data_IF_663224821646
#
_entry.id   IF_663224821646
#
_cell.length_a   1.000
_cell.length_b   1.000
_cell.length_c   1.000
_cell.angle_alpha   90.00
_cell.angle_beta   90.00
_cell.angle_gamma   90.00
#
_symmetry.space_group_name_H-M   'P 1'
#
loop_
_entity.id
_entity.type
_entity.pdbx_description
1 polymer ?
#
# COMPACT_ATOMS: atom_id res chain seq x y z
N UNK A 1 -24.87 12.51 15.84
CA UNK A 1 -24.41 11.63 15.45
C UNK A 1 -24.74 10.38 13.99
N UNK A 2 -24.73 11.14 13.33
CA UNK A 2 -25.08 10.12 11.78
C UNK A 2 -24.38 9.28 11.43
N UNK A 3 -25.18 8.27 10.45
CA UNK A 3 -23.77 7.26 9.86
C UNK A 3 -23.06 7.66 8.91
N UNK A 4 -23.26 9.04 8.42
CA UNK A 4 -22.63 9.06 7.27
C UNK A 4 -20.90 10.43 8.45
N UNK A 5 -21.27 9.97 10.14
CA UNK A 5 -20.27 10.40 10.67
C UNK A 5 -19.26 9.13 11.25
N UNK A 6 -20.24 7.97 11.22
CA UNK A 6 -19.63 6.82 11.36
C UNK A 6 -18.68 5.91 9.89
N UNK A 7 -19.16 6.43 8.88
CA UNK A 7 -18.37 6.00 7.83
C UNK A 7 -17.20 6.99 7.27
N UNK A 8 -17.30 8.33 7.79
CA UNK A 8 -16.09 9.21 7.38
C UNK A 8 -15.18 9.06 8.58
N UNK A 9 -15.56 8.13 10.08
CA UNK A 9 -14.35 7.90 10.97
C UNK A 9 -13.82 6.91 10.79
N UNK A 10 -14.68 5.87 10.32
CA UNK A 10 -14.00 4.26 9.71
C UNK A 10 -13.16 4.72 8.53
N UNK A 11 -13.03 5.63 7.69
CA UNK A 11 -12.47 6.38 6.99
C UNK A 11 -10.73 6.85 7.26
N UNK A 12 -11.18 8.07 8.03
CA UNK A 12 -9.85 8.45 8.65
C UNK A 12 -9.29 7.69 10.10
N UNK A 13 -9.94 6.64 10.78
CA UNK A 13 -9.26 5.99 11.64
C UNK A 13 -8.51 5.03 10.83
N UNK A 14 -9.07 3.95 9.66
CA UNK A 14 -8.14 3.08 8.75
C UNK A 14 -6.97 3.32 8.43
N UNK A 15 -6.97 4.79 7.94
CA UNK A 15 -5.49 5.62 7.28
C UNK A 15 -4.44 5.33 8.51
N UNK A 16 -4.67 5.71 9.67
CA UNK A 16 -3.73 5.17 10.94
C UNK A 16 -3.14 4.12 10.93
N UNK A 17 -3.96 3.11 10.95
CA UNK A 17 -3.85 1.92 11.20
C UNK A 17 -3.53 1.03 10.54
N UNK A 18 -3.53 1.16 8.87
CA UNK A 18 -3.35 0.44 8.02
C UNK A 18 -1.48 0.37 8.11
N UNK A 19 -0.58 0.69 8.94
CA UNK A 19 0.78 1.20 8.46
C UNK A 19 1.13 -0.03 9.24
N UNK A 20 -0.04 -1.20 10.11
CA UNK A 20 0.66 -2.17 11.09
C UNK A 20 0.67 -3.43 10.69
N UNK A 21 -0.34 -3.91 9.88
CA UNK A 21 -0.40 -5.36 9.63
C UNK A 21 -1.34 -5.35 7.97
N UNK A 22 -0.91 -6.53 7.46
CA UNK A 22 -0.83 -6.98 6.19
C UNK A 22 -1.79 -7.05 5.77
N UNK A 23 -2.65 -6.39 5.44
CA UNK A 23 -4.10 -7.15 4.68
C UNK A 23 -4.18 -6.19 3.29
N UNK A 24 -4.19 -7.28 2.41
CA UNK A 24 -4.05 -6.85 0.67
C UNK A 24 -4.89 -5.67 0.77
N UNK A 25 -4.36 -4.68 0.60
CA UNK A 25 -5.38 -3.03 -0.03
C UNK A 25 -6.34 -3.61 -1.00
N UNK A 26 -5.97 -4.38 -2.23
CA UNK A 26 -7.21 -4.63 -2.73
C UNK A 26 -8.03 -5.43 -2.06
N UNK A 27 -8.49 -6.22 -1.21
CA UNK A 27 -9.14 -7.20 -0.30
C UNK A 27 -10.24 -6.23 0.23
N UNK A 28 -9.54 -4.86 1.10
CA UNK A 28 -10.21 -3.87 1.98
C UNK A 28 -11.05 -3.32 0.81
N UNK A 29 -10.92 -2.85 -0.33
CA UNK A 29 -11.49 -2.03 -1.52
C UNK A 29 -12.60 -2.65 -1.70
N UNK A 30 -12.66 -4.27 -2.34
CA UNK A 30 -13.29 -5.06 -2.81
C UNK A 30 -14.23 -5.07 -1.56
N UNK A 31 -13.95 -5.31 -0.08
CA UNK A 31 -15.13 -5.98 1.07
C UNK A 31 -15.75 -4.53 1.27
N UNK A 32 -15.35 -3.07 1.32
CA UNK A 32 -15.83 -1.92 1.46
C UNK A 32 -17.00 -2.01 0.07
N UNK A 33 -16.76 -2.07 -1.19
CA UNK A 33 -17.34 -1.64 -1.96
C UNK A 33 -19.14 -2.80 -2.04
N UNK A 34 -18.49 -3.97 -1.70
CA UNK A 34 -19.29 -5.63 -1.15
C UNK A 34 -20.76 -4.79 -0.25
N UNK A 35 -19.84 -4.24 1.00
CA UNK A 35 -20.72 -3.81 2.15
C UNK A 35 -22.01 -2.46 1.78
N UNK A 36 -21.06 -1.27 0.86
CA UNK A 36 -21.61 -0.60 -0.09
C UNK A 36 -23.08 -1.25 -0.51
N UNK A 37 -22.63 -2.31 -0.99
CA UNK A 37 -23.55 -2.80 -2.22
C UNK A 37 -25.11 -3.64 -1.11
N UNK A 38 -24.67 -4.13 -0.18
CA UNK A 38 -25.45 -4.66 1.11
C UNK A 38 -26.40 -3.68 1.65
N UNK A 39 -25.53 -2.32 2.12
CA UNK A 39 -26.23 -1.37 2.58
C UNK A 39 -27.50 -0.48 1.55
N UNK A 40 -27.08 -0.90 0.05
CA UNK A 40 -27.79 -0.25 -1.39
C UNK A 40 -29.56 -1.35 -0.94
N UNK A 41 -28.97 -2.61 -1.05
CA UNK A 41 -30.14 -3.56 -0.94
C UNK A 41 -31.12 -3.49 0.05
N UNK A 42 -30.40 -3.37 1.54
CA UNK A 42 -31.46 -2.93 2.43
C UNK A 42 -32.15 -1.77 2.44
N UNK A 43 -31.52 -0.48 2.08
CA UNK A 43 -32.41 0.81 1.37
C UNK A 43 -33.39 0.71 0.72
N UNK A 44 -33.03 -0.20 -0.16
CA UNK A 44 -33.99 -0.66 -1.41
C UNK A 44 -35.54 -1.05 -0.54
N UNK A 45 -34.73 -2.26 -0.36
CA UNK A 45 -36.20 -2.98 1.15
C UNK A 45 -36.94 -1.97 1.88
N UNK A 46 -36.35 -1.27 2.61
CA UNK A 46 -36.77 -0.05 3.28
C UNK A 46 -37.42 0.89 3.08
N UNK A 47 -36.83 1.09 1.98
CA UNK A 47 -37.92 2.08 0.36
C UNK A 47 -39.26 1.44 0.24
N UNK A 48 -38.98 0.16 -0.16
CA UNK A 48 -40.00 -0.53 -0.92
C UNK A 48 -41.10 -0.93 0.65
N UNK A 49 -40.58 -0.94 1.89
CA UNK A 49 -41.76 -1.11 2.95
C UNK A 49 -42.43 0.05 3.30
N UNK A 50 -41.74 1.12 3.45
CA UNK A 50 -42.00 2.57 3.25
C UNK A 50 -43.68 2.84 2.43
N UNK A 51 -42.90 2.54 0.93
CA UNK A 51 -43.65 2.91 -0.19
C UNK A 51 -45.06 1.82 0.06
N UNK A 52 -45.28 1.40 0.27
CA UNK A 52 -46.19 0.16 0.70
C UNK A 52 -47.14 0.01 1.44
N UNK A 53 -46.44 0.97 2.84
CA UNK A 53 -46.96 1.41 4.15
C UNK A 53 -47.56 2.96 3.26
N UNK A 54 -47.03 3.64 2.86
CA UNK A 54 -47.62 5.07 2.14
C UNK A 54 -49.21 4.52 1.51
N UNK A 55 -48.86 3.34 0.27
CA UNK A 55 -50.08 3.13 -0.40
C UNK A 55 -51.18 2.45 0.56
N UNK A 56 -51.16 1.86 1.53
CA UNK A 56 -52.00 1.14 2.03
C UNK A 56 -52.89 2.12 3.03
N UNK A 57 -51.93 3.52 3.57
CA UNK A 57 -52.43 4.69 4.40
C UNK A 57 -53.35 5.51 2.87
N UNK A 58 -53.08 5.41 1.74
CA UNK A 58 -53.45 6.18 0.71
C UNK A 58 -54.90 5.51 0.63
N UNK A 59 -54.92 4.29 0.68
CA UNK A 59 -56.03 3.68 0.18
C UNK A 59 -57.21 3.37 1.66
N UNK A 60 -56.51 3.78 2.89
CA UNK A 60 -57.30 4.19 4.10
C UNK A 60 -57.91 5.20 4.17
N UNK A 61 -57.29 6.25 3.77
CA UNK A 61 -57.42 7.75 3.37
C UNK A 61 -58.80 7.69 2.12
N UNK A 62 -58.55 7.54 1.16
CA UNK A 62 -59.86 6.97 0.35
C UNK A 62 -60.96 5.84 0.36
N UNK A 63 -60.83 5.43 1.31
CA UNK A 63 -61.72 4.71 2.10
C UNK A 63 -62.76 5.09 2.66
N UNK A 64 -62.12 5.82 3.92
CA UNK A 64 -62.90 6.44 4.77
C UNK A 64 -63.46 8.00 4.72
N UNK A 65 -63.14 8.75 3.30
CA UNK A 65 -63.90 9.63 2.10
C UNK A 65 -64.63 8.87 1.91
N UNK A 66 -64.26 8.08 1.16
CA UNK A 66 -65.71 7.41 1.02
C UNK A 66 -67.01 6.96 1.48
N UNK A 67 -67.12 6.52 2.53
CA UNK A 67 -67.64 5.98 4.01
C UNK A 67 -68.45 7.22 4.63
N UNK A 68 -67.78 8.60 4.67
CA UNK A 68 -67.90 9.97 4.80
C UNK A 68 -69.61 10.33 3.96
N UNK A 69 -68.70 10.24 2.19
CA UNK A 69 -69.46 11.12 1.54
C UNK A 69 -70.66 9.92 1.02
N UNK A 70 -70.85 8.37 1.69
CA UNK A 70 -71.99 7.79 1.67
C UNK A 70 -72.76 8.10 2.34
N UNK A 71 -72.46 8.53 4.25
CA UNK A 71 -73.04 9.03 5.10
C UNK A 71 -73.62 10.30 5.34
N UNK A 72 -73.08 11.33 4.46
CA UNK A 72 -74.04 12.51 3.65
C UNK A 72 -74.60 12.19 2.57
N UNK A 73 -75.02 11.61 1.72
CA UNK A 73 -76.36 11.01 0.84
C UNK A 73 -77.08 10.45 1.62
N UNK A 74 -77.01 9.41 2.75
CA UNK A 74 -78.02 8.73 3.93
C UNK A 74 -78.82 10.16 4.17
N UNK A 75 -77.68 11.03 4.70
CA UNK A 75 -78.18 11.64 5.79
C UNK A 75 -78.98 12.65 4.69
N UNK A 76 -78.83 13.06 3.39
CA UNK A 76 -79.75 13.91 2.30
C UNK A 76 -80.74 13.21 1.99
N UNK A 77 -80.91 11.92 2.24
CA UNK A 77 -82.04 10.77 2.37
C UNK A 77 -83.19 10.93 3.18
N UNK A 78 -82.11 11.22 4.40
CA UNK A 78 -83.37 11.06 5.59
C UNK A 78 -83.83 11.86 5.81
N UNK A 79 -83.05 13.36 5.29
CA UNK A 79 -83.86 14.90 5.52
C UNK A 79 -84.76 14.70 4.28
N UNK A 80 -85.26 14.50 3.06
CA UNK A 80 -85.55 14.69 1.66
C UNK A 80 -87.15 13.82 2.43
N UNK A 81 -87.04 12.58 3.54
CA UNK A 81 -88.21 12.25 4.05
C UNK A 81 -88.86 12.69 5.13
N UNK A 82 -88.32 13.42 5.68
CA UNK A 82 -88.52 14.42 6.67
C UNK A 82 -88.15 13.73 7.92
N UNK A 83 -86.86 13.28 7.80
CA UNK A 83 -86.92 12.17 9.35
C UNK A 83 -85.08 12.77 9.59
N UNK A 84 -85.66 14.03 10.32
CA UNK A 84 -84.37 15.17 10.69
C UNK A 84 -83.80 14.31 11.61
N UNK A 85 -84.12 13.44 12.51
CA UNK A 85 -83.34 12.59 13.46
C UNK A 85 -82.37 11.58 12.73
N UNK A 86 -83.00 10.97 12.02
CA UNK A 86 -81.69 9.84 11.18
C UNK A 86 -80.97 10.77 10.51
N UNK A 87 -81.15 11.78 9.97
CA UNK A 87 -79.94 12.44 9.45
C UNK A 87 -79.50 13.19 10.04
N UNK A 88 -79.15 13.46 11.58
CA UNK A 88 -78.49 14.42 12.16
C UNK A 88 -77.80 12.85 13.00
N UNK A 89 -78.04 11.38 13.15
CA UNK A 89 -76.78 10.38 13.53
C UNK A 89 -76.28 10.47 12.21
N UNK A 90 -76.87 10.19 10.90
CA UNK A 90 -75.72 10.05 9.77
C UNK A 90 -74.98 10.83 9.64
N UNK A 91 -75.36 12.49 10.04
CA UNK A 91 -73.91 13.42 10.20
C UNK A 91 -73.45 13.27 11.16
N UNK A 92 -73.36 12.51 12.53
CA UNK A 92 -72.33 12.67 13.39
C UNK A 92 -71.60 11.33 12.86
N UNK A 93 -72.11 10.31 12.04
CA UNK A 93 -70.89 9.21 11.94
C UNK A 93 -70.26 10.24 10.24
N UNK A 94 -70.48 10.73 9.46
CA UNK A 94 -70.03 11.56 8.21
C UNK A 94 -68.82 11.79 9.35
N UNK A 95 -69.06 12.98 10.36
CA UNK A 95 -67.76 13.64 11.01
C UNK A 95 -66.96 12.61 11.61
N UNK A 96 -67.78 11.54 12.39
CA UNK A 96 -66.47 10.84 12.76
C UNK A 96 -65.22 10.02 11.59
N UNK A 97 -65.94 9.78 10.27
CA UNK A 97 -65.19 9.42 9.13
C UNK A 97 -63.97 10.45 8.74
N UNK A 98 -64.79 11.77 8.68
CA UNK A 98 -63.83 13.01 7.95
C UNK A 98 -63.23 13.26 9.33
N UNK A 99 -63.11 13.32 10.56
CA UNK A 99 -62.06 13.41 11.16
C UNK A 99 -60.86 11.91 11.09
N UNK A 100 -61.19 11.04 10.74
CA UNK A 100 -60.52 9.59 10.37
C UNK A 100 -59.46 10.20 9.20
N UNK A 101 -60.48 10.19 8.22
CA UNK A 101 -59.97 10.86 6.81
C UNK A 101 -58.60 12.06 6.93
N UNK A 102 -58.74 12.73 8.10
CA UNK A 102 -58.32 14.14 8.19
C UNK A 102 -56.74 13.31 9.18
N UNK A 103 -56.77 12.51 10.11
CA UNK A 103 -56.13 11.64 10.69
C UNK A 103 -54.58 11.40 9.98
N UNK A 104 -55.35 9.94 9.27
CA UNK A 104 -55.20 9.07 7.57
C UNK A 104 -53.98 9.94 6.82
N UNK A 105 -54.83 11.60 6.00
CA UNK A 105 -53.79 12.89 5.47
C UNK A 105 -52.96 13.18 5.38
N UNK A 106 -53.10 13.65 7.40
CA UNK A 106 -51.64 14.14 8.37
C UNK A 106 -50.55 13.03 8.34
N UNK A 107 -51.00 11.81 8.63
CA UNK A 107 -49.93 10.85 8.92
C UNK A 107 -49.28 10.49 7.20
N UNK A 108 -49.94 10.69 6.11
CA UNK A 108 -49.28 10.22 4.67
C UNK A 108 -48.33 11.47 4.39
N UNK A 109 -48.59 12.63 4.76
CA UNK A 109 -48.01 13.67 4.65
C UNK A 109 -46.34 13.04 5.35
N UNK A 110 -46.63 12.72 6.20
CA UNK A 110 -45.04 12.55 7.05
C UNK A 110 -44.56 11.15 6.34
N UNK A 111 -45.49 10.49 5.76
CA UNK A 111 -44.69 9.23 5.38
C UNK A 111 -44.08 9.68 4.00
N UNK A 112 -44.93 10.58 3.33
CA UNK A 112 -44.16 11.21 1.90
C UNK A 112 -42.89 11.41 2.04
N UNK A 113 -42.32 12.51 3.42
CA UNK A 113 -41.63 13.13 3.76
C UNK A 113 -40.29 12.05 3.67
N UNK A 114 -40.52 10.75 4.55
CA UNK A 114 -39.93 9.45 5.02
C UNK A 114 -39.40 9.01 3.45
N UNK A 115 -40.48 8.98 2.99
CA UNK A 115 -39.80 8.34 1.56
C UNK A 115 -39.63 8.82 0.54
N UNK A 116 -39.18 10.54 0.79
CA UNK A 116 -38.62 11.09 0.01
C UNK A 116 -37.70 11.19 0.04
N UNK A 117 -37.02 11.28 1.37
CA UNK A 117 -35.87 10.94 2.36
C UNK A 117 -35.16 9.82 1.99
N UNK A 118 -35.71 8.20 1.60
CA UNK A 118 -35.42 7.19 1.12
C UNK A 118 -35.03 7.38 0.29
N UNK A 119 -35.36 7.69 -0.69
CA UNK A 119 -35.48 7.66 -2.52
C UNK A 119 -33.96 8.58 -2.88
N UNK A 120 -33.98 9.65 -1.80
CA UNK A 120 -32.66 10.59 -1.85
C UNK A 120 -31.29 9.88 -1.28
N UNK A 121 -31.56 9.37 -0.07
CA UNK A 121 -30.31 8.66 0.10
C UNK A 121 -30.28 7.69 -0.42
N UNK A 122 -30.90 6.83 -1.14
CA UNK A 122 -30.98 5.69 -2.09
C UNK A 122 -29.74 6.11 -3.34
N UNK A 123 -30.18 7.22 -3.93
CA UNK A 123 -29.44 7.97 -5.18
C UNK A 123 -28.38 8.43 -4.75
N UNK A 124 -27.94 9.18 -3.21
CA UNK A 124 -26.67 9.40 -3.08
C UNK A 124 -25.88 8.28 -2.90
N UNK A 125 -25.74 6.78 -2.16
CA UNK A 125 -25.38 5.57 -2.04
C UNK A 125 -25.16 4.92 -3.35
N UNK A 126 -25.57 4.97 -4.46
CA UNK A 126 -25.61 4.45 -5.75
C UNK A 126 -24.82 5.40 -6.36
N UNK A 127 -24.71 6.70 -6.69
CA UNK A 127 -23.51 7.20 -6.62
C UNK A 127 -22.20 7.21 -6.08
N UNK A 128 -21.89 7.06 -4.80
CA UNK A 128 -21.01 6.88 -3.92
C UNK A 128 -20.57 5.48 -4.29
N UNK A 129 -21.63 4.73 -4.46
CA UNK A 129 -21.13 3.46 -4.69
C UNK A 129 -20.36 3.32 -6.02
N UNK A 130 -20.88 3.94 -7.09
CA UNK A 130 -20.05 3.97 -8.65
C UNK A 130 -18.80 4.64 -8.21
N UNK A 131 -18.88 5.88 -7.54
CA UNK A 131 -17.10 6.55 -7.25
C UNK A 131 -16.85 5.57 -6.61
N UNK A 132 -16.79 4.73 -5.77
CA UNK A 132 -15.90 3.61 -4.92
C UNK A 132 -15.55 3.05 -5.69
N UNK A 133 -16.54 1.61 -6.72
CA UNK A 133 -15.94 0.92 -7.85
C UNK A 133 -14.65 1.23 -8.62
N UNK A 134 -14.87 3.02 -9.19
CA UNK A 134 -13.64 3.78 -10.02
C UNK A 134 -12.67 3.65 -9.46
N UNK A 135 -12.78 4.13 -8.06
CA UNK A 135 -11.64 4.19 -7.19
C UNK A 135 -11.02 3.04 -6.96
N UNK A 136 -11.73 1.94 -6.87
CA UNK A 136 -11.22 0.68 -6.79
C UNK A 136 -10.61 0.19 -7.26
N UNK A 137 -10.57 0.27 -8.59
CA UNK A 137 -10.22 -0.54 -9.54
C UNK A 137 -9.05 0.26 -10.23
N UNK A 138 -9.17 2.23 -10.02
CA UNK A 138 -8.02 2.37 -9.84
C UNK A 138 -6.80 2.05 -8.98
N UNK A 139 -7.13 2.13 -7.90
CA UNK A 139 -6.28 1.54 -6.70
C UNK A 139 -5.33 0.51 -7.10
N UNK A 140 -6.18 -0.73 -7.39
CA UNK A 140 -5.97 -1.63 -7.83
C UNK A 140 -4.44 -1.90 -8.97
N UNK A 141 -5.27 -1.09 -10.07
CA UNK A 141 -4.32 -0.64 -10.95
C UNK A 141 -3.29 -0.24 -11.08
N UNK A 142 -3.36 0.57 -9.65
CA UNK A 142 -1.78 1.38 -9.19
C UNK A 142 -1.19 0.76 -8.00
N UNK A 143 -2.02 -0.39 -7.29
CA UNK A 143 -1.32 -1.57 -6.89
C UNK A 143 -0.57 -2.40 -7.48
N UNK A 144 -0.70 -2.67 -8.61
CA UNK A 144 -0.16 -3.76 -9.39
C UNK A 144 1.10 -3.19 -10.46
N UNK A 145 0.49 -2.29 -10.93
CA UNK A 145 1.93 -0.95 -11.22
C UNK A 145 3.06 -1.28 -10.46
N UNK A 146 2.71 -0.62 -9.11
CA UNK A 146 3.54 -0.75 -7.71
C UNK A 146 4.45 -2.02 -8.49
N UNK A 147 3.77 -3.08 -7.88
CA UNK A 147 4.25 -4.05 -7.31
C UNK A 147 4.91 -5.16 -8.59
N UNK A 148 4.53 -4.44 -9.73
CA UNK A 148 5.56 -5.03 -11.24
C UNK A 148 6.85 -4.17 -10.93
N UNK A 149 6.48 -2.53 -10.71
CA UNK A 149 7.98 -2.06 -10.67
C UNK A 149 8.46 -2.19 -10.09
N UNK A 150 8.51 -2.66 -8.19
CA UNK A 150 9.30 -3.36 -7.24
C UNK A 150 9.61 -5.04 -8.17
N UNK A 151 8.75 -5.75 -8.36
CA UNK A 151 9.39 -6.74 -8.77
C UNK A 151 10.43 -6.42 -9.91
N UNK A 152 10.07 -5.59 -10.60
CA UNK A 152 11.55 -5.31 -11.71
C UNK A 152 12.78 -4.78 -11.27
N UNK A 153 12.60 -4.02 -10.05
CA UNK A 153 13.60 -3.23 -9.05
C UNK A 153 14.67 -5.16 -8.41
N UNK A 154 13.72 -5.78 -8.31
CA UNK A 154 14.26 -7.07 -7.09
C UNK A 154 14.84 -7.46 -8.27
N UNK A 155 14.53 -7.88 -9.31
CA UNK A 155 15.04 -8.71 -10.04
C UNK A 155 16.35 -7.96 -11.15
N UNK A 156 16.63 -6.39 -11.46
CA UNK A 156 17.10 -5.83 -11.52
C UNK A 156 18.28 -5.00 -10.76
N UNK A 157 17.87 -5.52 -9.32
CA UNK A 157 19.37 -5.83 -8.04
C UNK A 157 19.81 -7.07 -7.95
N UNK A 158 18.70 -8.21 -8.41
CA UNK A 158 19.94 -10.05 -8.62
C UNK A 158 20.48 -10.16 -9.40
N UNK A 159 20.06 -9.05 -11.10
CA UNK A 159 21.03 -9.25 -12.23
C UNK A 159 21.30 -7.43 -12.12
N UNK A 160 22.23 -7.60 -11.51
CA UNK A 160 23.69 -6.45 -11.60
C UNK A 160 24.32 -7.14 -12.88
N UNK A 161 24.13 -6.75 -13.98
CA UNK A 161 25.41 -6.74 -14.55
C UNK A 161 26.72 -6.42 -14.30
N UNK A 162 26.96 -5.89 -13.44
CA UNK A 162 28.41 -5.04 -12.58
C UNK A 162 29.04 -6.28 -11.60
N UNK A 163 28.13 -7.53 -11.28
CA UNK A 163 28.48 -8.54 -10.16
C UNK A 163 29.76 -9.58 -11.29
N UNK A 164 28.70 -9.40 -13.04
CA UNK A 164 29.76 -10.38 -14.20
C UNK A 164 30.57 -10.01 -15.13
N UNK A 165 30.54 -8.79 -15.03
CA UNK A 165 31.93 -7.74 -15.74
C UNK A 165 33.08 -7.88 -14.50
N UNK A 166 32.68 -7.40 -13.23
CA UNK A 166 33.82 -7.02 -12.09
C UNK A 166 34.02 -8.31 -11.63
N UNK A 167 33.31 -9.79 -12.13
CA UNK A 167 34.45 -10.81 -12.34
C UNK A 167 35.12 -11.37 -13.11
N UNK A 168 35.05 -10.84 -14.18
CA UNK A 168 36.03 -10.93 -15.32
C UNK A 168 37.08 -9.92 -14.83
N UNK A 169 37.06 -8.64 -14.68
CA UNK A 169 37.83 -7.61 -13.97
C UNK A 169 38.87 -8.37 -13.17
N UNK A 170 38.24 -8.80 -12.11
CA UNK A 170 38.60 -9.44 -10.86
C UNK A 170 39.73 -10.82 -10.93
N UNK A 171 39.21 -11.25 -12.56
CA UNK A 171 40.11 -12.74 -12.85
C UNK A 171 40.97 -12.23 -13.60
N UNK A 172 41.32 -11.07 -14.17
CA UNK A 172 42.18 -10.49 -14.98
C UNK A 172 43.15 -9.85 -14.11
N UNK A 173 42.88 -9.17 -12.67
CA UNK A 173 43.67 -8.38 -11.96
C UNK A 173 44.48 -9.43 -11.36
N UNK A 174 43.48 -11.18 -10.99
CA UNK A 174 44.71 -12.20 -10.81
C UNK A 174 45.56 -12.87 -11.50
N UNK A 175 44.88 -12.58 -12.62
CA UNK A 175 46.08 -13.04 -13.81
C UNK A 175 46.96 -12.47 -13.66
N UNK A 176 46.87 -11.06 -13.99
CA UNK A 176 47.87 -10.12 -13.88
C UNK A 176 49.44 -10.13 -12.51
N UNK A 177 48.16 -10.19 -11.50
CA UNK A 177 49.13 -10.81 -10.11
C UNK A 177 49.54 -12.18 -10.29
N UNK A 178 49.53 -12.99 -11.15
CA UNK A 178 50.14 -14.37 -11.18
C UNK A 178 51.05 -14.60 -11.95
N UNK A 179 51.31 -13.71 -13.18
CA UNK A 179 52.22 -13.24 -14.03
C UNK A 179 53.20 -12.28 -13.52
N UNK A 180 52.74 -11.68 -12.65
CA UNK A 180 53.91 -10.69 -12.46
C UNK A 180 54.42 -11.70 -11.11
N UNK A 181 53.69 -12.12 -10.49
CA UNK A 181 54.70 -13.54 -9.53
C UNK A 181 55.24 -14.29 -9.96
N UNK A 182 54.81 -14.95 -11.04
CA UNK A 182 55.54 -15.91 -12.13
C UNK A 182 56.78 -15.38 -12.68
N UNK A 183 56.90 -14.31 -13.60
CA UNK A 183 58.07 -13.38 -13.33
C UNK A 183 59.06 -12.98 -12.66
N UNK A 184 58.43 -12.42 -11.43
CA UNK A 184 59.60 -12.44 -10.29
C UNK A 184 60.02 -13.56 -9.83
N UNK A 185 59.48 -14.62 -9.63
CA UNK A 185 59.76 -16.20 -9.47
C UNK A 185 60.99 -16.38 -10.40
N UNK A 186 60.71 -16.44 -12.18
CA UNK A 186 61.64 -16.34 -13.04
C UNK A 186 63.35 -15.61 -12.64
N UNK A 187 62.84 -14.19 -12.21
CA UNK A 187 64.23 -13.26 -12.05
C UNK A 187 64.92 -14.26 -10.92
N UNK A 188 64.17 -14.30 -9.87
CA UNK A 188 64.58 -15.30 -8.33
C UNK A 188 65.05 -16.53 -8.84
N UNK A 189 64.40 -17.42 -9.88
CA UNK A 189 65.21 -18.46 -10.19
C UNK A 189 66.46 -18.94 -11.30
N UNK A 190 66.57 -17.18 -11.74
CA UNK A 190 68.09 -17.44 -12.72
C UNK A 190 69.18 -16.90 -11.54
N UNK A 191 68.99 -16.03 -10.72
CA UNK A 191 70.22 -15.47 -10.05
C UNK A 191 70.57 -17.03 -8.98
N UNK A 192 69.53 -17.87 -8.05
CA UNK A 192 69.84 -18.76 -7.24
C UNK A 192 70.72 -19.78 -8.05
N UNK A 193 70.17 -20.81 -9.16
CA UNK A 193 71.25 -21.53 -9.87
C UNK A 193 72.56 -20.76 -10.22
N UNK A 194 72.67 -19.46 -10.47
CA UNK A 194 74.34 -18.86 -11.26
C UNK A 194 74.99 -18.68 -9.87
N UNK A 195 74.67 -18.15 -8.91
CA UNK A 195 74.66 -18.63 -7.61
C UNK A 195 75.60 -19.72 -7.07
N UNK A 196 74.69 -21.24 -7.10
CA UNK A 196 75.14 -22.27 -6.72
C UNK A 196 76.03 -22.60 -7.50
N UNK A 197 76.19 -22.31 -9.04
CA UNK A 197 77.51 -22.50 -10.05
C UNK A 197 78.10 -22.10 -9.28
N UNK A 198 78.46 -20.58 -9.44
CA UNK A 198 79.93 -19.54 -8.86
C UNK A 198 80.32 -20.79 -6.69
N UNK A 199 79.19 -20.86 -6.37
CA UNK A 199 79.47 -21.46 -4.96
C UNK A 199 80.04 -22.92 -5.42
N UNK A 200 79.92 -23.93 -6.38
CA UNK A 200 80.63 -24.77 -6.83
C UNK A 200 81.94 -24.55 -7.66
N UNK A 201 81.83 -23.56 -8.44
CA UNK A 201 83.24 -23.40 -9.30
C UNK A 201 84.59 -22.09 -8.67
N UNK A 202 84.01 -21.92 -7.17
CA UNK A 202 84.74 -21.43 -6.04
C UNK A 202 85.23 -22.46 -4.97
N UNK A 203 84.85 -23.65 -5.38
CA UNK A 203 85.40 -24.99 -4.70
C UNK A 203 86.75 -25.88 -5.28
N UNK A 204 87.57 -24.79 -5.27
CA UNK A 204 89.09 -25.43 -5.90
C UNK A 204 90.04 -24.56 -5.30
N UNK A 205 90.88 -25.23 -4.32
CA UNK A 205 92.28 -24.25 -3.82
C UNK A 205 92.49 -22.89 -3.58
N UNK A 206 92.05 -23.32 -1.82
CA UNK A 206 92.51 -21.75 -1.43
C UNK A 206 92.87 -22.05 -0.17
N UNK A 207 93.43 -23.38 0.35
CA UNK A 207 93.48 -23.88 1.49
C UNK A 207 95.36 -24.06 2.01
N UNK A 208 96.11 -24.43 0.33
CA UNK A 208 97.25 -25.12 1.30
C UNK A 208 98.30 -24.35 0.85
N UNK A 209 98.73 -23.25 0.16
CA UNK A 209 99.30 -22.30 -0.10
C UNK A 209 99.89 -21.39 0.09
N UNK A 210 98.61 -20.08 0.41
CA UNK A 210 98.97 -19.01 1.09
C UNK A 210 98.38 -18.72 2.52
N UNK A 211 98.36 -19.83 3.50
CA UNK A 211 98.39 -19.78 4.76
C UNK A 211 99.96 -20.29 5.13
N UNK A 212 100.71 -21.13 4.34
CA UNK A 212 102.32 -20.93 4.30
C UNK A 212 102.78 -19.31 4.13
N UNK A 213 102.47 -19.12 3.37
CA UNK A 213 102.91 -17.74 3.21
C UNK A 213 102.75 -16.43 4.13
N UNK A 214 101.47 -16.17 4.34
CA UNK A 214 100.89 -15.37 5.22
C UNK A 214 101.40 -14.99 6.98
N UNK A 215 102.13 -16.61 7.19
CA UNK A 215 102.43 -16.54 8.58
C UNK A 215 104.22 -16.67 8.52
N UNK A 216 104.44 -15.84 7.34
CA UNK A 216 106.18 -15.40 7.54
C UNK A 216 105.98 -13.87 7.18
N UNK A 217 105.02 -13.25 7.45
CA UNK A 217 105.38 -11.81 7.19
C UNK A 217 104.28 -10.73 8.28
N UNK A 218 103.28 -10.99 8.96
CA UNK A 218 102.84 -9.66 9.16
C UNK A 218 102.19 -9.81 10.09
N UNK A 219 102.51 -10.23 11.37
CA UNK A 219 102.62 -9.95 12.84
C UNK A 219 102.93 -8.41 13.15
N UNK A 220 102.33 -7.46 12.65
CA UNK A 220 102.52 -6.11 12.32
C UNK A 220 101.26 -5.23 11.92
N UNK A 221 100.42 -4.76 12.86
CA UNK A 221 100.01 -3.58 13.53
C UNK A 221 99.29 -2.79 12.13
N UNK A 222 97.51 -2.52 12.21
CA UNK A 222 97.11 -1.74 13.60
C UNK A 222 96.13 -1.29 12.89
N UNK A 223 94.75 -0.46 13.80
CA UNK A 223 93.79 0.43 13.76
C UNK A 223 93.00 0.58 12.52
N UNK A 224 91.34 0.35 12.25
CA UNK A 224 90.60 0.73 12.80
C UNK A 224 90.51 2.40 12.72
N UNK A 225 89.23 3.05 12.42
CA UNK A 225 88.60 4.44 12.35
C UNK A 225 88.41 5.18 11.03
N UNK A 226 87.54 5.72 11.17
CA UNK A 226 85.68 6.23 11.21
C UNK A 226 85.73 7.25 10.27
N UNK A 227 83.91 7.68 10.76
CA UNK A 227 83.62 7.99 9.58
C UNK A 227 83.12 9.68 9.78
N UNK A 228 82.14 10.43 8.71
CA UNK A 228 80.91 11.19 9.60
C UNK A 228 80.58 11.79 8.24
N UNK A 229 79.28 12.50 8.42
CA UNK A 229 78.14 13.34 7.97
C UNK A 229 78.05 14.17 6.87
N UNK A 230 77.02 14.42 6.17
CA UNK A 230 75.46 15.38 6.80
C UNK A 230 75.64 16.81 6.57
N UNK A 231 74.80 17.70 6.30
CA UNK A 231 73.18 17.81 5.46
C UNK A 231 73.48 19.14 5.10
N UNK A 232 72.33 19.57 4.79
CA UNK A 232 71.10 20.63 4.60
C UNK A 232 71.67 21.61 3.37
N UNK A 233 70.17 21.97 3.00
CA UNK A 233 68.67 22.64 3.40
C UNK A 233 68.74 23.27 1.61
N UNK A 234 67.59 24.07 1.68
CA UNK A 234 66.08 24.09 0.87
C UNK A 234 65.79 25.18 -0.18
N UNK A 235 64.65 24.73 -0.70
CA UNK A 235 63.65 25.95 -1.52
C UNK A 235 64.37 26.47 -2.49
N UNK A 236 63.29 27.34 -3.58
CA UNK A 236 62.04 27.82 -4.11
C UNK A 236 62.04 27.76 -5.34
N UNK A 237 61.01 28.36 -5.97
CA UNK A 237 59.32 27.85 -5.62
C UNK A 237 58.50 27.58 -6.84
#
# INVERSE_FOLDING_TARGET
MGLLDRIGRALRANINHLVGQAEDPEKILEQTVLDMQDDLIQLRQAAASAIATLKRTERQLSQAQSSADEWYRRAQLALSKGDENLAREALVRRKSYQETALAFATQLEQQNTIVANLKQNMRTLESKLAEAKTKKDMYIARARSAAATEKLHQVTSRYNPSGALGAFDRMEEKILQMEARAGALADIGGNELEQKFAALEAGGDIDTELAAMKAKIVAGNNQAQLPSARPSDPQKP
#
